data_IF_885693024210
#
_entry.id   IF_885693024210
#
_cell.length_a   1.000
_cell.length_b   1.000
_cell.length_c   1.000
_cell.angle_alpha   90.00
_cell.angle_beta   90.00
_cell.angle_gamma   90.00
#
_symmetry.space_group_name_H-M   'P 1'
#
loop_
_entity.id
_entity.type
_entity.pdbx_description
1 polymer ?
#
# COMPACT_ATOMS: atom_id res chain seq x y z
N UNK A 1 0.09 49.39 -15.47
CA UNK A 1 -0.19 48.02 -15.63
C UNK A 1 0.68 47.24 -15.09
N UNK A 2 1.87 46.98 -14.38
CA UNK A 2 2.91 47.18 -13.65
C UNK A 2 2.87 46.44 -12.02
N UNK A 3 1.90 47.18 -11.25
CA UNK A 3 1.46 47.28 -9.50
C UNK A 3 0.51 46.03 -9.51
N UNK A 4 -0.40 45.64 -10.64
CA UNK A 4 -1.21 44.85 -9.32
C UNK A 4 -0.34 43.20 -9.66
N UNK A 5 0.25 43.22 -10.36
CA UNK A 5 1.10 41.44 -10.52
C UNK A 5 1.48 41.51 -9.62
N UNK A 6 2.18 42.86 -8.76
CA UNK A 6 2.91 42.25 -7.22
C UNK A 6 2.73 41.88 -6.29
N UNK A 7 1.07 42.07 -6.50
CA UNK A 7 0.37 41.59 -5.17
C UNK A 7 -0.36 40.43 -5.14
N UNK A 8 -0.29 39.63 -6.52
CA UNK A 8 -0.76 38.30 -6.68
C UNK A 8 0.59 36.71 -6.13
N UNK A 9 1.72 37.40 -6.20
CA UNK A 9 2.71 36.44 -6.09
C UNK A 9 2.21 36.18 -4.40
N UNK A 10 2.60 36.82 -3.13
CA UNK A 10 2.60 36.94 -1.99
C UNK A 10 0.93 35.70 -1.54
N UNK A 11 0.47 35.91 -2.08
CA UNK A 11 -1.08 35.17 -1.64
C UNK A 11 -1.28 33.91 -2.28
N UNK A 12 -0.44 33.89 -3.70
CA UNK A 12 -0.11 32.27 -3.97
C UNK A 12 0.94 31.77 -3.29
N UNK A 13 1.95 32.28 -2.67
CA UNK A 13 2.86 31.40 -1.80
C UNK A 13 2.30 30.90 -0.51
N UNK A 14 1.32 31.81 0.05
CA UNK A 14 0.47 31.31 0.78
C UNK A 14 -0.34 29.98 0.59
N UNK A 15 -1.05 29.88 -0.10
CA UNK A 15 -1.74 28.99 -0.72
C UNK A 15 -1.10 27.60 -1.12
N UNK A 16 0.08 27.65 -1.10
CA UNK A 16 0.76 26.76 -1.68
C UNK A 16 1.44 25.91 -0.42
N UNK A 17 1.61 26.88 0.74
CA UNK A 17 1.88 25.84 2.20
C UNK A 17 1.91 25.53 2.58
N UNK A 18 0.20 24.89 2.21
CA UNK A 18 -0.61 23.72 3.25
C UNK A 18 -0.39 22.49 2.32
N UNK A 19 0.53 22.43 1.65
CA UNK A 19 0.74 20.93 1.08
C UNK A 19 0.61 20.15 2.14
N UNK A 20 0.18 19.54 3.04
CA UNK A 20 -0.25 18.49 3.64
C UNK A 20 0.49 17.48 3.33
N UNK A 21 1.42 16.92 3.82
CA UNK A 21 2.22 15.68 3.10
C UNK A 21 0.90 14.41 2.55
N UNK A 22 0.58 14.10 1.94
CA UNK A 22 0.09 12.89 1.45
C UNK A 22 0.72 11.46 2.40
N UNK A 23 0.55 11.30 3.38
CA UNK A 23 1.12 9.95 4.10
C UNK A 23 0.24 9.02 3.49
N UNK A 24 1.17 8.51 3.13
CA UNK A 24 0.45 7.06 1.90
C UNK A 24 -0.07 6.15 3.24
N UNK A 25 -1.53 6.45 3.62
CA UNK A 25 -1.55 5.06 4.46
C UNK A 25 -1.40 3.58 3.93
N UNK A 26 -1.10 2.93 4.62
CA UNK A 26 -0.78 1.56 4.59
C UNK A 26 -1.70 0.67 4.35
N UNK A 27 -1.66 0.02 3.65
CA UNK A 27 -3.07 -1.16 3.64
C UNK A 27 -2.62 -2.35 4.46
N UNK A 28 -3.44 -3.23 5.31
CA UNK A 28 -3.00 -4.61 5.34
C UNK A 28 -3.48 -5.37 4.80
N UNK A 29 -2.85 -6.15 4.11
CA UNK A 29 -3.84 -7.01 2.35
C UNK A 29 -2.83 -8.12 2.31
N UNK A 30 -3.60 -9.68 1.68
CA UNK A 30 -2.79 -10.51 0.76
C UNK A 30 -2.27 -9.54 -0.15
N UNK A 31 -0.99 -9.79 -0.30
CA UNK A 31 -0.26 -9.30 -2.07
C UNK A 31 -0.45 -10.60 -2.65
N UNK A 32 -0.52 -10.84 -4.10
CA UNK A 32 -0.16 -11.89 -5.17
C UNK A 32 1.29 -11.83 -6.11
N UNK A 33 1.33 -12.94 -6.02
CA UNK A 33 3.15 -13.24 -6.63
C UNK A 33 3.69 -13.86 -7.70
N UNK A 34 3.78 -13.64 -8.43
CA UNK A 34 4.46 -14.81 -9.74
C UNK A 34 5.80 -15.16 -9.50
N UNK A 35 5.94 -16.70 -9.73
CA UNK A 35 7.20 -16.79 -9.61
C UNK A 35 7.65 -16.82 -11.13
N UNK A 36 8.26 -15.74 -11.81
CA UNK A 36 9.20 -15.88 -13.14
C UNK A 36 10.62 -16.06 -12.74
N UNK A 37 10.90 -17.24 -12.76
CA UNK A 37 12.35 -17.54 -13.11
C UNK A 37 12.86 -17.53 -11.38
N UNK A 38 13.63 -16.96 -11.27
CA UNK A 38 14.52 -16.73 -9.72
C UNK A 38 13.91 -15.51 -9.03
N UNK A 39 13.23 -14.80 -9.58
CA UNK A 39 12.72 -13.97 -8.74
C UNK A 39 11.32 -13.79 -8.15
N UNK A 40 10.45 -13.11 -7.61
CA UNK A 40 9.05 -12.85 -7.10
C UNK A 40 8.69 -11.41 -8.30
N UNK A 41 7.68 -11.47 -8.59
CA UNK A 41 6.94 -10.13 -9.44
C UNK A 41 5.57 -10.21 -9.13
N UNK A 42 5.29 -9.19 -8.73
CA UNK A 42 3.86 -8.34 -8.06
C UNK A 42 3.26 -8.91 -9.51
N UNK A 43 2.05 -9.69 -9.04
CA UNK A 43 1.27 -10.14 -9.99
C UNK A 43 0.28 -8.83 -10.51
N UNK A 44 0.00 -9.17 -11.75
CA UNK A 44 -0.36 -7.60 -12.72
C UNK A 44 -2.31 -8.43 -12.61
N UNK A 45 -2.52 -9.68 -12.61
CA UNK A 45 -3.53 -10.26 -12.82
C UNK A 45 -4.28 -10.75 -11.09
N UNK A 46 -5.27 -10.79 -10.84
CA UNK A 46 -5.56 -11.66 -9.91
C UNK A 46 -5.70 -12.74 -9.79
N UNK A 47 -6.16 -13.58 -8.88
CA UNK A 47 -5.82 -15.04 -8.72
C UNK A 47 -7.25 -16.03 -9.31
N UNK A 48 -7.88 -15.08 -9.42
CA UNK A 48 -8.97 -15.73 -9.95
C UNK A 48 -8.93 -15.65 -11.22
N UNK A 49 -8.28 -15.05 -11.79
CA UNK A 49 -8.47 -14.55 -13.15
C UNK A 49 -7.02 -15.41 -13.92
N UNK A 50 -5.30 -15.58 -13.13
CA UNK A 50 -4.25 -16.07 -13.60
C UNK A 50 -4.73 -17.57 -13.61
N UNK A 51 -4.12 -18.27 -14.46
CA UNK A 51 -4.47 -19.57 -14.56
C UNK A 51 -3.07 -20.14 -15.02
N UNK A 52 -2.05 -20.84 -14.20
CA UNK A 52 -0.69 -21.17 -13.86
C UNK A 52 -0.55 -22.45 -15.10
N UNK A 53 0.52 -22.77 -15.31
CA UNK A 53 0.78 -24.20 -16.18
C UNK A 53 1.08 -25.13 -15.26
N UNK A 54 1.01 -26.33 -15.36
CA UNK A 54 1.55 -27.70 -14.40
C UNK A 54 3.28 -27.28 -13.98
N UNK A 55 3.27 -26.74 -12.92
CA UNK A 55 5.17 -27.08 -12.48
C UNK A 55 4.87 -25.36 -11.94
N UNK A 56 4.47 -24.69 -12.28
CA UNK A 56 4.30 -22.73 -11.92
C UNK A 56 4.08 -23.22 -10.48
N UNK A 57 5.09 -21.85 -9.84
CA UNK A 57 5.21 -21.22 -8.22
C UNK A 57 4.22 -20.50 -8.46
N UNK A 58 3.18 -20.35 -7.33
CA UNK A 58 2.65 -18.72 -7.38
C UNK A 58 2.44 -18.50 -5.12
N UNK A 59 2.59 -16.99 -5.35
CA UNK A 59 2.92 -16.81 -3.78
C UNK A 59 1.73 -15.53 -3.58
N UNK A 60 1.70 -16.22 -2.17
CA UNK A 60 0.54 -15.19 -1.14
C UNK A 60 1.01 -14.68 -0.01
N UNK A 61 1.39 -13.13 0.56
CA UNK A 61 1.93 -12.44 1.20
C UNK A 61 0.85 -11.60 1.98
N UNK A 62 0.64 -11.78 3.28
CA UNK A 62 0.12 -11.26 3.85
C UNK A 62 0.74 -9.66 4.69
N UNK A 63 1.07 -8.69 4.53
CA UNK A 63 1.83 -7.53 5.13
C UNK A 63 1.10 -6.16 4.57
N UNK A 64 1.35 -5.32 5.52
CA UNK A 64 1.30 -3.89 5.75
C UNK A 64 1.86 -3.38 4.11
N UNK A 65 1.46 -2.77 3.12
CA UNK A 65 2.26 -2.24 2.01
C UNK A 65 1.33 -0.99 1.38
N UNK A 66 2.30 -0.17 1.25
CA UNK A 66 1.77 1.11 0.97
C UNK A 66 0.74 0.74 -0.16
N UNK A 67 1.58 0.02 -1.57
CA UNK A 67 0.95 0.08 -2.59
C UNK A 67 1.84 -1.23 -3.40
N UNK A 68 1.36 -1.71 -4.50
CA UNK A 68 1.91 -2.79 -5.11
C UNK A 68 3.46 -2.71 -5.58
N UNK A 69 4.29 -1.06 -5.63
CA UNK A 69 5.38 -1.07 -5.79
C UNK A 69 6.39 -1.16 -4.43
N UNK A 70 5.91 -0.60 -3.17
CA UNK A 70 6.08 -1.48 -2.01
C UNK A 70 5.75 -2.28 -1.36
N UNK A 71 4.80 -3.25 -2.35
CA UNK A 71 4.64 -4.70 -1.73
C UNK A 71 5.78 -5.50 -1.10
N UNK A 72 5.48 -5.99 0.05
CA UNK A 72 6.38 -7.27 0.36
C UNK A 72 5.93 -8.39 -0.26
N UNK A 73 7.02 -8.79 -0.55
CA UNK A 73 7.04 -10.16 -1.48
C UNK A 73 7.02 -11.24 -0.19
N UNK A 74 6.49 -12.61 -1.29
CA UNK A 74 7.13 -13.85 0.10
C UNK A 74 8.49 -13.88 0.54
N UNK A 75 8.66 -14.12 1.65
CA UNK A 75 9.57 -14.48 2.76
C UNK A 75 10.35 -15.75 2.17
N UNK A 76 9.83 -16.60 1.27
CA UNK A 76 10.43 -18.25 0.57
C UNK A 76 11.05 -17.07 -0.89
N UNK A 77 12.25 -17.35 -0.88
CA UNK A 77 13.00 -16.25 -1.51
C UNK A 77 13.00 -17.43 -3.15
N UNK A 78 13.54 -19.06 -3.02
CA UNK A 78 13.76 -19.58 -3.95
C UNK A 78 12.69 -20.78 -3.47
N UNK A 79 11.44 -20.99 -4.00
CA UNK A 79 10.48 -21.93 -4.00
C UNK A 79 10.99 -22.37 -4.86
N UNK A 80 10.94 -24.37 -4.77
CA UNK A 80 11.23 -25.33 -5.77
C UNK A 80 10.09 -26.10 -5.70
N UNK A 81 8.98 -25.99 -7.07
CA UNK A 81 8.26 -27.13 -7.48
C UNK A 81 8.25 -28.34 -7.08
N UNK A 82 9.04 -29.18 -7.65
CA UNK A 82 9.99 -30.39 -7.42
C UNK A 82 10.06 -30.59 -5.82
N UNK A 83 10.25 -30.09 -5.09
CA UNK A 83 10.21 -30.03 -3.64
C UNK A 83 8.94 -30.32 -3.19
N UNK A 84 7.96 -29.55 -2.72
CA UNK A 84 6.85 -28.81 -2.80
C UNK A 84 5.69 -29.37 -3.21
N UNK A 85 6.06 -30.10 -4.30
CA UNK A 85 5.41 -31.27 -5.00
C UNK A 85 5.69 -32.84 -5.29
N UNK A 86 6.56 -32.67 -4.37
CA UNK A 86 7.33 -34.27 -4.31
C UNK A 86 6.36 -35.30 -4.28
N UNK A 87 5.29 -35.04 -3.69
CA UNK A 87 4.32 -36.24 -2.80
C UNK A 87 3.21 -36.27 -3.66
N UNK A 88 3.06 -35.09 -4.66
CA UNK A 88 2.18 -35.23 -5.71
C UNK A 88 2.23 -35.76 -7.16
N UNK A 89 2.06 -36.72 -7.03
CA UNK A 89 2.24 -37.72 -8.74
C UNK A 89 1.13 -36.98 -9.92
N UNK A 90 2.17 -36.68 -11.12
CA UNK A 90 1.52 -36.31 -12.50
C UNK A 90 0.10 -37.03 -12.41
N UNK A 91 -0.91 -36.64 -13.12
CA UNK A 91 -2.18 -37.03 -13.27
C UNK A 91 -2.60 -36.86 -14.44
N UNK A 92 -2.72 -37.91 -15.69
CA UNK A 92 -3.29 -37.34 -16.78
C UNK A 92 -4.86 -36.40 -16.66
N UNK A 93 -4.47 -35.12 -17.33
CA UNK A 93 -5.50 -33.99 -17.08
C UNK A 93 -5.96 -33.41 -16.28
N UNK A 94 -5.14 -33.04 -15.14
CA UNK A 94 -4.58 -32.06 -14.34
C UNK A 94 -3.36 -31.34 -14.29
N UNK A 95 -3.55 -30.47 -14.03
CA UNK A 95 -2.11 -29.95 -13.36
C UNK A 95 -1.55 -29.53 -11.89
N UNK A 96 -0.44 -29.21 -11.85
CA UNK A 96 -0.41 -29.07 -10.39
C UNK A 96 0.40 -27.86 -10.40
N UNK A 97 -0.25 -26.95 -8.91
CA UNK A 97 0.54 -25.24 -8.93
C UNK A 97 0.94 -25.51 -7.30
N UNK A 98 2.39 -25.15 -7.34
CA UNK A 98 3.09 -24.85 -6.16
C UNK A 98 2.41 -23.77 -5.54
N UNK A 99 2.00 -23.69 -4.22
CA UNK A 99 1.79 -22.58 -3.57
C UNK A 99 2.30 -21.57 -2.17
N UNK A 100 2.91 -20.89 -2.56
CA UNK A 100 3.86 -20.39 -1.11
C UNK A 100 2.78 -19.17 -0.56
N UNK A 101 2.51 -19.75 0.80
CA UNK A 101 1.28 -18.97 1.93
C UNK A 101 2.20 -18.34 2.83
N UNK A 102 2.82 -17.43 2.74
CA UNK A 102 3.11 -16.44 3.96
C UNK A 102 2.38 -15.63 5.05
N UNK A 103 2.27 -15.50 5.99
CA UNK A 103 1.05 -15.42 6.68
C UNK A 103 1.25 -13.90 7.31
N UNK A 104 2.78 -13.35 7.09
CA UNK A 104 3.12 -12.21 7.43
C UNK A 104 4.10 -12.45 9.37
N UNK A 105 4.25 -11.19 9.32
CA UNK A 105 5.30 -11.47 10.49
C UNK A 105 4.65 -10.95 12.19
N UNK A 106 3.23 -10.91 11.97
CA UNK A 106 2.56 -10.58 12.80
C UNK A 106 2.76 -12.03 14.47
N UNK A 107 2.87 -11.78 15.64
CA UNK A 107 2.92 -12.35 16.58
C UNK A 107 1.96 -13.51 16.53
N UNK A 108 0.54 -13.44 15.84
CA UNK A 108 -0.13 -14.09 15.84
C UNK A 108 -0.26 -14.86 14.67
N UNK A 109 0.26 -14.61 13.69
CA UNK A 109 0.65 -15.41 12.08
C UNK A 109 0.38 -16.65 12.24
N UNK A 110 0.16 -17.52 11.67
CA UNK A 110 0.72 -18.85 11.11
C UNK A 110 1.98 -19.04 10.50
N UNK A 111 2.83 -20.04 11.21
CA UNK A 111 4.35 -19.97 10.21
C UNK A 111 3.70 -20.18 8.73
N UNK A 112 4.59 -19.33 8.02
CA UNK A 112 4.57 -19.46 6.33
C UNK A 112 5.04 -21.39 5.99
N UNK A 113 3.77 -21.55 5.03
CA UNK A 113 4.11 -23.11 4.24
C UNK A 113 4.05 -23.10 3.10
N UNK A 114 4.55 -23.87 2.76
CA UNK A 114 3.88 -24.50 1.42
C UNK A 114 2.71 -25.40 0.63
N UNK A 115 2.11 -25.44 -0.21
CA UNK A 115 1.16 -26.79 -0.58
C UNK A 115 1.33 -26.56 -1.86
N UNK A 116 1.37 -28.18 -2.29
CA UNK A 116 0.78 -28.26 -3.70
C UNK A 116 -0.54 -28.75 -4.07
N UNK A 117 -1.43 -27.72 -5.17
CA UNK A 117 -2.75 -27.84 -5.36
C UNK A 117 -2.55 -29.00 -7.19
N UNK A 118 -3.31 -30.16 -7.01
CA UNK A 118 -3.92 -30.85 -7.83
C UNK A 118 -4.96 -30.71 -8.72
N UNK A 119 -5.08 -29.43 -9.70
CA UNK A 119 -6.63 -29.14 -10.30
C UNK A 119 -6.47 -29.64 -11.35
N UNK A 120 -7.86 -29.18 -12.30
CA UNK A 120 -8.30 -28.89 -13.80
C UNK A 120 -7.23 -28.52 -14.40
N UNK A 121 -6.97 -28.62 -15.75
CA UNK A 121 -5.90 -27.31 -16.65
C UNK A 121 -6.32 -26.48 -16.61
N UNK A 122 -7.54 -25.96 -17.00
CA UNK A 122 -8.63 -24.48 -17.11
C UNK A 122 -7.90 -24.02 -15.40
N UNK A 123 -8.19 -24.68 -14.15
CA UNK A 123 -8.42 -23.96 -13.05
C UNK A 123 -7.18 -23.18 -12.90
N UNK A 124 -7.50 -21.14 -11.77
CA UNK A 124 -7.46 -20.29 -11.45
C UNK A 124 -6.55 -20.75 -10.17
N UNK A 125 -5.68 -19.83 -9.90
CA UNK A 125 -4.65 -19.90 -8.48
C UNK A 125 -5.85 -19.44 -7.29
N UNK A 126 -6.83 -18.54 -7.77
CA UNK A 126 -8.04 -19.04 -6.61
C UNK A 126 -8.48 -20.39 -6.64
N UNK A 127 -8.53 -21.01 -7.79
CA UNK A 127 -9.51 -22.30 -7.57
C UNK A 127 -8.17 -23.36 -6.81
N UNK A 128 -7.27 -23.28 -7.15
CA UNK A 128 -5.87 -24.08 -6.66
C UNK A 128 -5.90 -23.51 -5.06
N UNK A 129 -5.60 -22.50 -4.60
CA UNK A 129 -4.94 -21.85 -3.37
C UNK A 129 -6.89 -22.82 -2.69
N UNK A 130 -7.55 -22.84 -3.05
CA UNK A 130 -9.38 -23.23 -2.35
C UNK A 130 -8.85 -24.89 -2.33
N UNK A 131 -8.15 -25.45 -2.84
CA UNK A 131 -8.16 -27.13 -2.47
C UNK A 131 -7.18 -27.35 -1.65
N UNK A 132 -6.28 -26.07 -0.93
CA UNK A 132 -4.96 -26.69 -0.06
C UNK A 132 -5.38 -25.56 1.10
N UNK A 133 -5.99 -24.67 1.06
CA UNK A 133 -6.13 -23.26 2.11
C UNK A 133 -7.65 -22.95 2.34
N UNK A 134 -8.17 -24.25 2.64
CA UNK A 134 -9.47 -23.58 3.22
C UNK A 134 -9.13 -23.36 4.72
N UNK A 135 -10.78 -22.01 5.21
CA UNK A 135 -11.08 -21.71 4.56
C UNK A 135 -10.65 -20.53 4.00
N UNK A 136 -11.43 -19.43 3.04
CA UNK A 136 -10.83 -18.71 2.18
C UNK A 136 -12.02 -17.74 2.10
N UNK A 137 -11.86 -16.32 2.89
CA UNK A 137 -12.26 -15.14 3.22
C UNK A 137 -12.49 -14.20 1.88
N UNK A 138 -13.62 -13.71 1.30
CA UNK A 138 -13.63 -12.68 0.39
C UNK A 138 -14.53 -11.66 0.72
N UNK A 139 -13.88 -10.20 0.18
CA UNK A 139 -15.30 -8.91 0.40
C UNK A 139 -16.08 -9.20 -0.98
N UNK A 140 -17.19 -8.16 -0.78
CA UNK A 140 -17.86 -8.14 -1.92
C UNK A 140 -17.27 -7.59 -3.73
N UNK A 141 -15.47 -7.19 -3.41
CA UNK A 141 -14.92 -6.86 -4.57
C UNK A 141 -14.06 -7.99 -4.88
N UNK A 142 -14.57 -9.18 -4.48
CA UNK A 142 -13.66 -10.35 -4.68
C UNK A 142 -12.50 -10.27 -4.62
N UNK A 143 -11.66 -9.36 -3.16
CA UNK A 143 -10.67 -9.34 -2.89
C UNK A 143 -10.70 -10.39 -1.48
N UNK A 144 -9.16 -11.09 -1.26
CA UNK A 144 -9.28 -12.18 -0.71
C UNK A 144 -8.49 -11.42 0.14
N UNK A 145 -9.92 -11.52 1.39
CA UNK A 145 -9.58 -11.16 2.90
C UNK A 145 -9.11 -12.33 3.79
N UNK A 146 -9.28 -13.33 3.67
CA UNK A 146 -8.42 -14.51 4.80
C UNK A 146 -7.93 -16.12 4.20
N UNK A 147 -7.22 -16.58 4.38
CA UNK A 147 -6.12 -17.59 4.12
C UNK A 147 -6.22 -18.25 5.52
N UNK A 148 -6.70 -19.43 5.67
CA UNK A 148 -7.09 -20.39 6.45
C UNK A 148 -7.59 -20.28 7.52
N UNK A 149 -8.65 -18.77 7.47
CA UNK A 149 -8.81 -18.11 8.74
C UNK A 149 -7.79 -16.63 9.19
N UNK A 150 -7.00 -16.70 8.78
CA UNK A 150 -5.69 -15.72 8.71
C UNK A 150 -6.22 -14.71 7.71
N UNK A 151 -5.93 -13.52 8.45
CA UNK A 151 -6.50 -12.90 9.50
C UNK A 151 -8.14 -13.32 9.90
N UNK A 152 -7.97 -13.24 11.32
CA UNK A 152 -9.41 -13.74 11.97
C UNK A 152 -10.57 -12.97 11.63
N UNK A 153 -10.21 -11.56 10.92
CA UNK A 153 -10.69 -10.16 10.81
C UNK A 153 -10.30 -9.43 10.07
N UNK A 154 -11.17 -8.35 9.41
CA UNK A 154 -10.44 -7.04 8.39
C UNK A 154 -10.24 -7.57 7.06
N UNK A 155 -10.06 -6.50 6.28
CA UNK A 155 -10.11 -7.48 4.60
C UNK A 155 -9.34 -5.78 4.18
N UNK A 156 -8.31 -6.01 3.81
CA UNK A 156 -7.32 -4.26 3.52
C UNK A 156 -7.81 -3.39 4.30
N UNK A 157 -7.64 -3.45 5.92
CA UNK A 157 -7.76 -2.21 6.48
C UNK A 157 -6.62 -1.22 6.44
N UNK A 158 -6.99 0.21 6.22
CA UNK A 158 -5.64 0.75 6.13
C UNK A 158 -5.07 0.75 7.73
N UNK A 159 -3.92 0.57 7.85
CA UNK A 159 -3.27 0.92 8.96
C UNK A 159 -2.81 2.52 9.33
N UNK A 160 -3.68 2.98 10.20
CA UNK A 160 -3.81 4.87 10.75
C UNK A 160 -1.80 4.45 11.30
N UNK A 161 -1.11 5.26 10.84
CA UNK A 161 0.43 5.81 12.06
C UNK A 161 -1.16 5.86 13.02
N UNK A 162 -0.82 5.55 14.23
CA UNK A 162 -0.74 5.63 15.38
C UNK A 162 -0.25 7.07 15.67
N UNK A 163 -2.09 7.89 15.84
CA UNK A 163 -2.19 9.03 15.72
C UNK A 163 -0.85 9.71 17.28
N UNK A 164 -0.51 10.23 16.78
CA UNK A 164 0.77 10.80 17.57
C UNK A 164 0.13 11.38 18.94
N UNK A 165 0.44 11.29 20.05
CA UNK A 165 -0.09 11.99 21.02
C UNK A 165 -0.46 13.03 21.30
N UNK A 166 -1.89 13.95 21.05
CA UNK A 166 -1.32 15.50 21.30
C UNK A 166 -0.37 15.85 22.07
N UNK A 167 0.46 16.35 21.39
CA UNK A 167 1.82 17.49 22.24
C UNK A 167 1.12 18.48 23.04
N UNK A 168 1.40 18.18 24.19
CA UNK A 168 0.66 19.69 24.92
C UNK A 168 0.52 20.88 24.07
N UNK A 169 -0.04 21.61 24.26
CA UNK A 169 -0.14 22.90 23.52
C UNK A 169 1.12 23.64 24.65
N UNK A 170 1.93 24.22 23.99
CA UNK A 170 2.95 24.92 24.72
C UNK A 170 2.57 26.64 23.70
N UNK A 171 2.07 27.43 23.96
CA UNK A 171 1.90 28.40 23.65
C UNK A 171 1.86 29.35 22.15
N UNK A 172 1.47 30.25 21.79
CA UNK A 172 1.40 31.03 20.84
C UNK A 172 2.79 31.38 20.39
N UNK A 173 3.47 30.65 19.36
CA UNK A 173 4.31 30.63 19.06
C UNK A 173 5.09 32.01 18.53
N UNK A 174 6.33 32.14 19.22
CA UNK A 174 7.00 34.03 18.70
C UNK A 174 7.30 34.34 17.57
N UNK A 175 6.85 33.09 16.65
CA UNK A 175 6.99 33.69 15.14
C UNK A 175 5.38 34.02 15.13
N UNK A 176 4.29 33.80 15.38
CA UNK A 176 3.12 34.58 14.90
C UNK A 176 3.05 36.30 15.48
N UNK A 177 3.70 36.49 16.86
CA UNK A 177 3.83 37.86 16.82
C UNK A 177 4.78 38.89 16.14
N UNK A 178 6.29 37.89 15.44
CA UNK A 178 6.94 38.25 14.81
C UNK A 178 6.80 38.98 13.46
N UNK A 179 5.66 37.43 12.87
CA UNK A 179 5.33 37.69 11.65
C UNK A 179 4.61 39.07 11.94
N UNK A 180 3.44 39.30 12.38
CA UNK A 180 2.27 40.67 12.74
C UNK A 180 2.61 41.91 12.89
N UNK A 181 4.12 41.85 13.65
CA UNK A 181 4.48 42.92 13.60
C UNK A 181 5.10 43.75 12.05
N UNK A 182 5.95 42.72 11.23
CA UNK A 182 6.27 42.67 9.95
C UNK A 182 5.24 43.41 9.13
N UNK A 183 4.01 42.66 9.26
CA UNK A 183 3.34 43.09 8.23
C UNK A 183 2.28 44.31 8.51
N UNK A 184 2.38 44.98 9.87
CA UNK A 184 1.98 46.08 10.29
C UNK A 184 3.02 47.20 9.72
N UNK A 185 3.99 46.92 10.16
CA UNK A 185 5.13 48.07 9.84
C UNK A 185 5.22 48.28 8.32
N UNK A 186 5.20 47.31 6.89
CA UNK A 186 4.71 47.40 5.82
C UNK A 186 3.60 47.74 5.39
N UNK A 187 2.56 47.91 6.13
CA UNK A 187 1.59 48.12 6.01
C UNK A 187 1.40 49.91 6.10
N UNK A 188 2.08 50.60 7.12
CA UNK A 188 2.59 52.24 7.56
C UNK A 188 3.28 52.59 6.97
N UNK A 189 4.36 51.91 6.18
CA UNK A 189 5.23 52.72 5.37
C UNK A 189 4.59 52.45 3.62
N UNK A 190 3.61 51.58 2.88
CA UNK A 190 2.70 52.00 2.01
C UNK A 190 1.73 53.24 2.06
N UNK A 191 1.42 53.33 3.19
CA UNK A 191 0.45 54.71 3.08
C UNK A 191 1.40 55.77 3.42
N UNK A 192 2.33 55.85 4.09
CA UNK A 192 3.51 57.26 4.45
C UNK A 192 3.66 57.23 2.63
N UNK A 193 4.41 56.08 2.04
CA UNK A 193 4.63 56.21 0.26
C UNK A 193 3.75 56.72 -0.74
N UNK A 194 2.37 56.05 0.15
CA UNK A 194 1.19 57.07 -0.73
C UNK A 194 0.72 58.44 -0.68
N UNK A 195 1.40 59.16 0.77
CA UNK A 195 0.59 60.45 1.07
C UNK A 195 1.74 61.12 0.49
N UNK A 196 3.37 60.86 0.38
CA UNK A 196 4.15 61.49 -0.67
C UNK A 196 3.99 61.76 -2.31
N UNK A 197 3.68 61.12 -2.97
CA UNK A 197 3.05 61.53 -3.88
C UNK A 197 1.81 61.95 -4.10
N UNK A 198 1.42 63.18 -3.46
CA UNK A 198 0.18 64.09 -4.46
C UNK A 198 0.75 63.83 -5.95
N UNK A 199 -0.63 63.62 -6.92
CA UNK A 199 -0.68 63.55 -7.69
C UNK A 199 -0.16 65.15 -8.85
N UNK A 200 0.61 65.15 -9.47
CA UNK A 200 0.80 66.21 -10.60
C UNK A 200 0.39 65.60 -11.64
#
# INVERSE_FOLDING_TARGET
MTRRLALLLPVLLLVLGTAGHAQAAGYRYWSFWDRTGTHWTYATQGPSTTRPDDGDVQGFRFAVSEDSANAKQPRLQSPDFAKICANSPAVQGKKRIALVIDFGTSPDAPAPRTACATVTPDASTAEALATVAKPLRYNTAALLCAIADYPKQGCADQVTDQKKPPTPHHGPSVGLLAGATAIVLLAAAAIWRARRHPHD
#
